data_IF_766587702251
#
_entry.id   IF_766587702251
#
_cell.length_a   1.000
_cell.length_b   1.000
_cell.length_c   1.000
_cell.angle_alpha   90.00
_cell.angle_beta   90.00
_cell.angle_gamma   90.00
#
_symmetry.space_group_name_H-M   'P 1'
#
loop_
_entity.id
_entity.type
_entity.pdbx_description
1 polymer ?
#
# COMPACT_ATOMS: atom_id res chain seq x y z
N UNK A 1 -14.51 -13.35 -9.49
CA UNK A 1 -13.75 -12.85 -10.40
C UNK A 1 -12.28 -13.25 -9.66
N UNK A 2 -11.22 -13.80 -10.73
CA UNK A 2 -10.16 -14.26 -10.48
C UNK A 2 -9.25 -13.11 -10.32
N UNK A 3 -9.12 -12.13 -11.03
CA UNK A 3 -8.67 -11.12 -11.12
C UNK A 3 -8.80 -10.46 -9.65
N UNK A 4 -9.62 -10.18 -8.99
CA UNK A 4 -10.35 -9.77 -7.75
C UNK A 4 -9.15 -10.08 -6.54
N UNK A 5 -9.29 -11.50 -6.63
CA UNK A 5 -8.57 -12.02 -5.59
C UNK A 5 -7.00 -11.92 -6.21
N UNK A 6 -6.38 -12.24 -6.80
CA UNK A 6 -4.79 -11.87 -7.34
C UNK A 6 -4.96 -10.36 -6.99
N UNK A 7 -5.85 -9.51 -6.94
CA UNK A 7 -5.08 -8.12 -6.56
C UNK A 7 -5.39 -8.08 -4.82
N UNK A 8 -6.19 -8.36 -4.54
CA UNK A 8 -6.12 -8.65 -3.07
C UNK A 8 -4.52 -9.50 -2.29
N UNK A 9 -4.34 -10.96 -2.90
CA UNK A 9 -3.04 -11.42 -2.88
C UNK A 9 -2.01 -10.11 -2.76
N UNK A 10 -1.51 -9.41 -4.29
CA UNK A 10 -0.82 -8.25 -4.31
C UNK A 10 -0.70 -7.27 -3.32
N UNK A 11 -1.97 -7.06 -3.00
CA UNK A 11 -1.95 -5.93 -1.60
C UNK A 11 -1.58 -6.21 -0.51
N UNK A 12 -1.84 -7.60 -0.02
CA UNK A 12 -1.27 -8.55 0.97
C UNK A 12 0.41 -8.87 1.19
N UNK A 13 0.94 -9.10 -0.27
CA UNK A 13 2.30 -9.17 -0.29
C UNK A 13 3.03 -7.34 0.07
N UNK A 14 2.42 -6.65 -0.88
CA UNK A 14 2.56 -5.10 -0.99
C UNK A 14 3.12 -4.78 0.45
N UNK A 15 1.93 -4.63 1.65
CA UNK A 15 1.86 -4.73 3.14
C UNK A 15 2.62 -5.14 3.75
N UNK A 16 2.74 -6.47 3.91
CA UNK A 16 4.00 -7.19 4.38
C UNK A 16 5.63 -6.80 4.28
N UNK A 17 5.82 -7.01 2.68
CA UNK A 17 7.10 -6.29 2.44
C UNK A 17 7.47 -4.71 2.57
N UNK A 18 6.41 -3.79 2.67
CA UNK A 18 6.43 -2.73 3.36
C UNK A 18 6.59 -2.26 4.37
N UNK A 19 6.16 -2.86 5.65
CA UNK A 19 6.35 -3.37 7.01
C UNK A 19 7.66 -3.86 7.33
N UNK A 20 8.32 -4.84 6.61
CA UNK A 20 9.49 -5.27 6.78
C UNK A 20 10.50 -4.34 6.56
N UNK A 21 10.40 -3.12 5.42
CA UNK A 21 11.05 -2.19 5.05
C UNK A 21 11.34 -1.48 6.40
N UNK A 22 10.14 -1.27 6.56
CA UNK A 22 9.65 0.25 8.13
C UNK A 22 10.69 -0.22 9.25
N UNK A 23 10.54 -1.56 9.49
CA UNK A 23 11.21 -2.28 10.62
C UNK A 23 12.94 -2.24 10.67
N UNK A 24 13.07 -2.49 9.59
CA UNK A 24 14.78 -2.62 8.64
C UNK A 24 15.03 -1.64 9.01
N UNK A 25 14.29 -0.18 8.39
CA UNK A 25 15.04 1.27 8.46
C UNK A 25 14.85 1.95 9.45
N UNK A 26 13.98 1.83 10.54
CA UNK A 26 13.82 1.75 12.25
C UNK A 26 15.11 1.17 12.38
N UNK A 27 15.10 -0.22 12.63
CA UNK A 27 16.42 -0.71 13.57
C UNK A 27 17.73 -0.03 13.27
N UNK A 28 18.06 0.29 11.79
CA UNK A 28 19.09 0.79 11.12
C UNK A 28 18.99 2.07 12.25
N UNK A 29 18.25 2.84 11.82
CA UNK A 29 18.41 4.25 12.51
C UNK A 29 18.69 4.16 14.37
N UNK A 30 17.99 3.51 14.82
CA UNK A 30 18.16 2.88 16.36
C UNK A 30 19.64 2.60 16.46
N UNK A 31 20.16 1.55 15.76
CA UNK A 31 21.59 1.33 15.79
C UNK A 31 22.42 2.64 15.29
N UNK A 32 22.33 3.55 14.33
CA UNK A 32 23.19 4.65 14.18
C UNK A 32 23.23 5.72 15.60
N UNK A 33 21.82 5.69 15.62
CA UNK A 33 21.87 6.54 17.08
C UNK A 33 22.54 6.64 18.08
N UNK A 34 22.49 4.86 18.92
CA UNK A 34 23.15 4.29 19.77
C UNK A 34 24.63 4.06 19.25
N UNK A 35 25.13 3.88 18.37
CA UNK A 35 26.53 3.96 17.91
C UNK A 35 27.53 4.99 17.96
N UNK A 36 26.58 6.14 18.23
CA UNK A 36 26.68 7.74 17.72
C UNK A 36 28.03 8.10 16.28
N UNK A 37 27.45 6.69 15.18
CA UNK A 37 27.32 7.35 14.23
C UNK A 37 26.66 8.35 13.62
N UNK A 38 27.50 9.08 12.66
CA UNK A 38 27.08 10.41 12.04
C UNK A 38 25.59 10.57 11.83
N UNK A 39 24.28 10.85 12.64
CA UNK A 39 23.18 10.51 12.50
C UNK A 39 22.78 12.34 12.83
N UNK A 40 22.33 12.58 12.16
CA UNK A 40 21.65 14.17 12.48
C UNK A 40 22.41 15.49 11.42
N UNK A 41 21.50 16.64 11.56
CA UNK A 41 21.70 17.80 10.43
C UNK A 41 22.89 18.30 10.87
N UNK A 42 24.29 17.82 11.56
CA UNK A 42 25.33 18.57 11.98
C UNK A 42 26.30 18.48 10.55
N UNK A 43 26.29 17.35 9.83
CA UNK A 43 27.40 16.99 9.36
C UNK A 43 27.03 16.45 7.51
N UNK A 44 27.52 16.45 6.40
CA UNK A 44 26.36 16.39 5.04
C UNK A 44 25.94 14.81 5.17
N UNK A 45 27.27 13.80 5.45
CA UNK A 45 26.77 12.27 5.72
C UNK A 45 25.72 11.78 6.35
N UNK A 46 25.67 12.60 7.53
CA UNK A 46 24.78 11.66 8.29
C UNK A 46 23.31 12.83 8.32
N UNK A 47 23.27 13.64 7.58
CA UNK A 47 22.03 14.21 6.85
C UNK A 47 21.46 13.68 5.98
N UNK A 48 22.46 12.87 4.97
CA UNK A 48 21.89 12.00 4.10
C UNK A 48 21.35 10.74 4.33
N UNK A 49 21.88 10.51 5.21
CA UNK A 49 21.71 8.79 6.34
C UNK A 49 20.49 9.33 6.77
N UNK A 50 19.73 10.07 7.47
CA UNK A 50 19.11 10.71 8.14
C UNK A 50 17.74 10.72 7.28
N UNK A 51 17.73 11.87 6.45
CA UNK A 51 16.36 11.68 5.27
C UNK A 51 16.47 10.30 4.35
N UNK A 52 17.17 9.34 3.86
CA UNK A 52 17.12 8.33 3.63
C UNK A 52 16.24 7.63 4.01
N UNK A 53 16.96 7.45 5.40
CA UNK A 53 15.76 6.48 6.58
C UNK A 53 14.38 6.65 6.87
N UNK A 54 14.45 8.11 6.68
CA UNK A 54 12.83 8.70 6.49
C UNK A 54 12.20 8.55 5.93
N UNK A 55 13.22 9.33 4.17
CA UNK A 55 12.49 8.60 3.35
C UNK A 55 11.92 7.08 2.95
N UNK A 56 12.11 6.58 3.37
CA UNK A 56 12.06 5.15 3.45
C UNK A 56 10.59 4.74 4.17
N UNK A 57 10.76 5.39 5.52
CA UNK A 57 9.70 5.05 6.53
C UNK A 57 8.34 5.50 5.81
N UNK A 58 8.79 7.06 5.05
CA UNK A 58 7.46 8.22 4.57
C UNK A 58 6.93 7.39 3.12
N UNK A 59 7.80 7.00 2.70
CA UNK A 59 7.69 5.69 1.26
C UNK A 59 6.37 4.35 1.51
N UNK A 60 7.08 3.51 2.42
CA UNK A 60 6.52 2.55 3.52
C UNK A 60 4.62 3.13 3.89
N UNK A 61 4.14 4.16 4.23
CA UNK A 61 3.44 4.83 4.66
C UNK A 61 2.45 5.20 3.07
N UNK A 62 3.08 6.03 2.85
CA UNK A 62 2.07 5.76 1.28
C UNK A 62 1.80 4.82 0.46
N UNK A 63 3.05 3.78 0.35
CA UNK A 63 2.71 2.71 -0.19
C UNK A 63 1.08 2.22 0.56
N UNK A 64 1.05 1.96 2.11
CA UNK A 64 0.13 1.27 2.58
C UNK A 64 -1.40 2.11 2.13
N UNK A 65 -1.22 3.60 2.33
CA UNK A 65 -2.34 5.19 1.08
C UNK A 65 -3.01 4.82 0.03
N UNK A 66 -1.99 3.95 -0.92
CA UNK A 66 -2.04 3.12 -2.12
C UNK A 66 -2.80 1.91 -2.14
N UNK A 67 -2.54 0.74 -1.15
CA UNK A 67 -3.14 -0.40 -1.18
C UNK A 67 -4.35 0.22 -0.51
N UNK A 68 -4.73 0.53 0.19
CA UNK A 68 -5.99 1.11 0.64
C UNK A 68 -7.00 2.20 -0.20
N UNK A 69 -6.49 2.62 -1.19
CA UNK A 69 -7.33 3.10 -2.12
C UNK A 69 -7.54 1.92 -2.91
N UNK A 70 -6.72 1.32 -3.68
CA UNK A 70 -6.93 0.04 -4.46
C UNK A 70 -8.10 -0.58 -3.89
N UNK A 71 -7.68 -0.77 -2.78
CA UNK A 71 -9.08 -1.66 -2.33
C UNK A 71 -10.38 -1.36 -2.17
N UNK A 72 -10.13 0.00 -2.02
CA UNK A 72 -11.93 1.03 -2.08
C UNK A 72 -12.34 0.88 -3.47
N UNK A 73 -11.49 0.81 -4.27
CA UNK A 73 -11.54 1.36 -6.00
C UNK A 73 -12.14 -0.38 -6.48
N UNK A 74 -11.39 -1.65 -5.70
CA UNK A 74 -11.84 -2.99 -6.00
C UNK A 74 -13.38 -2.95 -5.52
N UNK A 75 -13.78 -2.44 -4.36
CA UNK A 75 -14.97 -2.76 -3.40
C UNK A 75 -15.89 -2.68 -4.46
N UNK A 76 -15.55 -0.84 -4.92
CA UNK A 76 -16.60 -0.33 -5.95
C UNK A 76 -16.84 -1.27 -7.77
N UNK A 77 -16.06 -1.68 -7.89
CA UNK A 77 -15.89 -1.95 -9.11
C UNK A 77 -16.43 -3.46 -8.64
N UNK A 78 -16.57 -4.37 -7.75
CA UNK A 78 -16.96 -5.55 -7.83
C UNK A 78 -18.63 -5.34 -6.97
N UNK A 79 -18.61 -3.99 -6.64
CA UNK A 79 -20.39 -3.41 -6.15
C UNK A 79 -20.70 -3.73 -7.80
N UNK A 80 -20.50 -2.37 -8.78
CA UNK A 80 -20.51 -1.75 -9.80
C UNK A 80 -21.23 -3.05 -10.65
N UNK A 81 -20.39 -4.04 -11.12
CA UNK A 81 -20.48 -5.41 -11.61
C UNK A 81 -21.73 -5.73 -11.08
N UNK A 82 -22.23 -6.18 -10.11
CA UNK A 82 -23.28 -6.77 -9.65
C UNK A 82 -24.46 -5.78 -10.09
N UNK A 83 -24.36 -4.98 -9.94
CA UNK A 83 -25.55 -3.85 -10.22
C UNK A 83 -25.73 -4.07 -11.77
N UNK A 84 -25.11 -4.04 -12.60
CA UNK A 84 -24.82 -4.27 -13.99
C UNK A 84 -25.69 -5.77 -14.15
N UNK A 85 -25.39 -6.66 -13.51
CA UNK A 85 -25.41 -8.16 -14.17
C UNK A 85 -27.21 -8.10 -13.41
N UNK A 86 -27.46 -7.31 -12.33
CA UNK A 86 -28.79 -7.35 -12.02
C UNK A 86 -29.80 -6.57 -13.18
N UNK A 87 -29.24 -5.33 -13.33
CA UNK A 87 -29.92 -4.99 -14.36
C UNK A 87 -30.30 -5.61 -15.61
N UNK A 88 -29.23 -6.39 -15.99
CA UNK A 88 -29.50 -6.97 -17.30
C UNK A 88 -30.22 -8.29 -17.15
N UNK A 89 -31.00 -8.56 -16.01
CA UNK A 89 -31.32 -9.62 -16.02
C UNK A 89 -33.37 -9.10 -15.73
N UNK A 90 -33.29 -8.21 -15.20
CA UNK A 90 -34.61 -7.42 -15.18
C UNK A 90 -35.22 -6.84 -16.60
N UNK A 91 -33.64 -6.38 -17.06
CA UNK A 91 -34.03 -6.03 -18.54
C UNK A 91 -34.54 -6.92 -19.73
N UNK A 92 -33.87 -7.98 -19.40
CA UNK A 92 -34.19 -9.40 -20.47
C UNK A 92 -35.63 -9.72 -19.79
N UNK A 93 -35.59 -10.25 -18.20
CA UNK A 93 -37.43 -10.52 -18.12
C UNK A 93 -38.38 -9.62 -18.45
N UNK A 94 -38.27 -8.02 -19.05
CA UNK A 94 -39.24 -7.33 -19.20
C UNK A 94 -39.87 -7.88 -20.85
N UNK A 95 -38.59 -7.54 -21.61
CA UNK A 95 -38.53 -7.94 -22.65
C UNK A 95 -39.40 -9.16 -23.72
N UNK A 96 -39.51 -10.59 -22.32
CA UNK A 96 -40.29 -11.71 -22.71
C UNK A 96 -41.87 -11.44 -22.75
N UNK A 97 -42.45 -10.33 -21.99
CA UNK A 97 -43.94 -10.28 -21.57
C UNK A 97 -44.30 -9.40 -22.94
#
# INVERSE_FOLDING_TARGET
MQTAEEIKSAIKNIRYYSQIIYELSKKQFNIDCEQGQHIGVNLQPGTIRFDSLGAMGAACSWLNTYCSNIEANLKTAIEQDKLLHHTIIEEKENEII
#
